data_IF_963619314980
#
_entry.id   IF_963619314980
#
_cell.length_a   1.000
_cell.length_b   1.000
_cell.length_c   1.000
_cell.angle_alpha   90.00
_cell.angle_beta   90.00
_cell.angle_gamma   90.00
#
_symmetry.space_group_name_H-M   'P 1'
#
loop_
_entity.id
_entity.type
_entity.pdbx_description
1 polymer ?
#
# COMPACT_ATOMS: atom_id res chain seq x y z
N UNK A 1 12.52 -14.51 -9.73
CA UNK A 1 11.30 -15.44 -9.03
C UNK A 1 10.58 -14.28 -7.77
N UNK A 2 11.61 -14.60 -6.94
CA UNK A 2 11.55 -13.26 -5.78
C UNK A 2 11.09 -11.84 -6.10
N UNK A 3 12.45 -11.15 -7.00
CA UNK A 3 11.66 -10.43 -7.45
C UNK A 3 10.64 -10.05 -8.06
N UNK A 4 10.27 -11.15 -8.80
CA UNK A 4 8.96 -11.07 -9.44
C UNK A 4 7.40 -10.78 -8.47
N UNK A 5 7.86 -11.86 -7.43
CA UNK A 5 6.85 -11.92 -6.53
C UNK A 5 6.70 -10.65 -5.63
N UNK A 6 8.24 -9.70 -5.17
CA UNK A 6 8.00 -8.34 -4.61
C UNK A 6 7.14 -7.14 -5.42
N UNK A 7 7.43 -7.75 -6.42
CA UNK A 7 7.27 -6.24 -7.39
C UNK A 7 5.34 -7.07 -7.77
N UNK A 8 4.98 -7.82 -7.75
CA UNK A 8 3.26 -8.20 -8.08
C UNK A 8 2.93 -7.76 -6.43
N UNK A 9 3.37 -8.29 -5.74
CA UNK A 9 2.74 -7.93 -4.46
C UNK A 9 2.80 -6.14 -4.49
N UNK A 10 3.63 -5.51 -4.06
CA UNK A 10 3.52 -3.82 -4.16
C UNK A 10 2.36 -3.24 -5.61
N UNK A 11 2.06 -3.82 -6.53
CA UNK A 11 1.42 -3.90 -7.71
C UNK A 11 0.02 -4.10 -7.27
N UNK A 12 -0.32 -5.10 -6.14
CA UNK A 12 -1.62 -5.70 -5.61
C UNK A 12 -1.87 -3.98 -4.50
N UNK A 13 -0.79 -3.98 -3.40
CA UNK A 13 -1.06 -2.64 -2.94
C UNK A 13 -1.34 -1.63 -3.08
N UNK A 14 -0.51 -1.02 -4.48
CA UNK A 14 -0.97 0.15 -5.57
C UNK A 14 -2.58 0.47 -5.67
N UNK A 15 -2.93 -1.24 -6.21
CA UNK A 15 -4.25 -1.31 -6.86
C UNK A 15 -5.35 -1.01 -5.93
N UNK A 16 -5.09 -1.53 -4.41
CA UNK A 16 -5.98 -1.15 -3.43
C UNK A 16 -5.90 0.22 -2.91
N UNK A 17 -4.67 0.50 -3.11
CA UNK A 17 -4.93 2.19 -2.34
C UNK A 17 -5.31 3.43 -3.97
N UNK A 18 -5.40 2.81 -4.75
CA UNK A 18 -6.26 3.72 -6.04
C UNK A 18 -7.92 3.34 -5.58
N UNK A 19 -7.99 2.24 -5.74
CA UNK A 19 -9.79 1.40 -5.09
C UNK A 19 -10.19 2.46 -4.03
N UNK A 20 -9.28 2.38 -3.07
CA UNK A 20 -9.82 3.14 -1.91
C UNK A 20 -9.60 4.40 -1.36
N UNK A 21 -8.80 4.74 -2.66
CA UNK A 21 -8.85 6.35 -2.81
C UNK A 21 -9.76 7.08 -3.32
N UNK A 22 -10.58 6.53 -4.61
CA UNK A 22 -11.21 6.29 -4.96
C UNK A 22 -12.63 6.28 -4.08
N UNK A 23 -12.63 5.55 -3.23
CA UNK A 23 -13.88 5.24 -2.41
C UNK A 23 -14.10 6.59 -1.68
N UNK A 24 -12.77 6.91 -0.91
CA UNK A 24 -12.87 8.23 -0.32
C UNK A 24 -13.38 9.55 -1.32
N UNK A 25 -12.50 9.58 -2.41
CA UNK A 25 -13.33 10.69 -3.00
C UNK A 25 -14.91 10.77 -3.53
N UNK A 26 -15.47 9.30 -3.23
CA UNK A 26 -16.86 9.61 -3.55
C UNK A 26 -17.79 9.48 -2.61
N UNK A 27 -17.11 9.68 -1.34
CA UNK A 27 -17.56 9.71 -0.19
C UNK A 27 -17.63 11.30 0.03
N UNK A 28 -16.42 11.86 0.01
CA UNK A 28 -16.55 13.71 0.00
C UNK A 28 -17.39 13.80 -0.88
N UNK A 29 -17.58 13.64 -2.48
CA UNK A 29 -18.73 13.99 -2.75
C UNK A 29 -20.47 13.83 -2.17
N UNK A 30 -20.34 13.35 -1.48
CA UNK A 30 -21.66 13.00 -0.62
C UNK A 30 -21.98 13.87 0.10
N UNK A 31 -20.87 14.55 0.82
CA UNK A 31 -21.16 15.75 1.77
C UNK A 31 -21.77 15.37 3.29
N UNK A 32 -21.48 14.00 2.92
CA UNK A 32 -22.05 13.91 4.50
C UNK A 32 -20.79 13.00 5.93
N UNK A 33 -19.35 13.54 5.28
CA UNK A 33 -18.14 13.45 6.07
C UNK A 33 -17.36 14.74 6.17
N UNK A 34 -16.90 14.92 7.14
CA UNK A 34 -15.97 16.35 6.97
C UNK A 34 -14.72 16.06 6.23
N UNK A 35 -14.07 17.03 5.49
CA UNK A 35 -13.27 17.14 4.40
C UNK A 35 -12.13 16.56 5.60
N UNK A 36 -12.05 17.58 6.69
CA UNK A 36 -10.32 16.73 7.81
C UNK A 36 -10.68 15.25 7.74
N UNK A 37 -11.81 14.36 8.19
CA UNK A 37 -12.21 13.50 8.42
C UNK A 37 -11.59 12.40 7.08
N UNK A 38 -12.29 13.19 5.63
CA UNK A 38 -11.50 12.32 4.68
C UNK A 38 -10.01 12.89 4.15
N UNK A 39 -9.21 13.99 4.75
CA UNK A 39 -7.76 13.97 4.67
C UNK A 39 -7.02 12.85 5.62
N UNK A 40 -8.01 12.86 6.62
CA UNK A 40 -7.36 11.72 7.74
C UNK A 40 -7.13 10.47 7.45
N UNK A 41 -8.44 9.63 7.13
CA UNK A 41 -8.57 8.62 6.07
C UNK A 41 -7.53 8.37 5.20
N UNK A 42 -7.26 9.11 4.31
CA UNK A 42 -6.33 9.35 3.04
C UNK A 42 -4.89 9.19 3.41
N UNK A 43 -4.47 10.30 4.50
CA UNK A 43 -3.33 9.91 5.23
C UNK A 43 -3.31 8.19 6.08
N UNK A 44 -3.66 7.65 6.62
CA UNK A 44 -3.77 6.34 7.27
C UNK A 44 -3.69 5.51 5.94
N UNK A 45 -4.37 5.47 5.20
CA UNK A 45 -3.95 4.98 3.62
C UNK A 45 -2.57 4.75 2.86
N UNK A 46 -2.31 6.15 3.04
CA UNK A 46 -1.27 6.33 2.40
C UNK A 46 -0.18 5.47 3.24
N UNK A 47 0.04 5.65 4.59
CA UNK A 47 1.03 5.48 5.49
C UNK A 47 0.96 3.51 5.71
N UNK A 48 -0.22 2.92 6.16
CA UNK A 48 -0.46 1.49 5.53
C UNK A 48 -0.10 1.12 4.78
N UNK A 49 -0.06 1.43 3.65
CA UNK A 49 0.20 1.16 2.15
C UNK A 49 1.55 1.36 2.56
N UNK A 50 2.55 2.45 2.59
CA UNK A 50 3.85 2.51 2.53
C UNK A 50 4.52 1.53 3.23
N UNK A 51 4.10 1.17 4.58
CA UNK A 51 4.40 0.40 6.12
C UNK A 51 4.34 -1.16 5.18
N UNK A 52 3.43 -1.47 4.23
CA UNK A 52 3.63 -3.10 3.51
C UNK A 52 4.26 -3.30 2.44
N UNK A 53 4.14 -2.00 1.77
CA UNK A 53 5.80 -2.13 0.89
C UNK A 53 7.02 -2.07 1.38
N UNK A 54 7.33 -1.59 2.52
CA UNK A 54 8.66 -1.70 3.17
C UNK A 54 8.79 -2.88 3.42
N UNK A 55 7.66 -3.45 3.99
CA UNK A 55 7.84 -4.70 4.78
C UNK A 55 8.66 -5.96 3.38
N UNK A 56 7.21 -5.79 2.26
CA UNK A 56 7.95 -6.49 0.96
C UNK A 56 9.16 -6.30 0.45
N UNK A 57 9.63 -5.49 0.65
CA UNK A 57 11.41 -5.43 0.23
C UNK A 57 12.13 -5.66 1.41
N UNK A 58 11.78 -5.63 2.52
CA UNK A 58 12.46 -6.22 3.92
C UNK A 58 12.43 -7.80 3.81
N UNK A 59 11.17 -8.20 3.38
CA UNK A 59 10.88 -9.67 3.24
C UNK A 59 11.97 -10.13 1.93
N UNK A 60 11.56 -9.53 1.21
CA UNK A 60 12.72 -9.79 -0.35
C UNK A 60 14.40 -9.66 -0.20
N UNK A 61 15.05 -8.54 0.77
CA UNK A 61 16.28 -8.59 0.88
C UNK A 61 16.11 -9.95 1.59
N UNK A 62 16.23 -10.02 2.64
CA UNK A 62 16.31 -10.94 3.73
C UNK A 62 16.06 -12.50 2.63
N UNK A 63 15.17 -12.62 2.18
CA UNK A 63 15.09 -13.93 1.03
C UNK A 63 16.18 -13.83 0.25
N UNK A 64 16.76 -12.97 -0.05
CA UNK A 64 17.38 -12.75 -1.07
C UNK A 64 19.51 -13.02 -1.05
N UNK A 65 19.45 -12.12 0.57
CA UNK A 65 20.46 -13.31 1.17
C UNK A 65 20.33 -14.69 1.48
N UNK A 66 19.55 -14.91 2.15
CA UNK A 66 19.03 -16.12 2.28
C UNK A 66 20.18 -17.48 1.15
N UNK A 67 19.43 -16.81 -0.17
CA UNK A 67 19.62 -17.69 -1.14
C UNK A 67 20.98 -17.49 -1.87
N UNK A 68 21.95 -16.37 -1.43
CA UNK A 68 23.18 -15.99 -1.64
C UNK A 68 24.37 -16.71 -0.46
N UNK A 69 23.80 -17.08 0.93
CA UNK A 69 24.37 -18.07 1.47
C UNK A 69 24.31 -19.47 1.57
N UNK A 70 24.58 -19.79 0.25
CA UNK A 70 24.23 -21.29 0.31
C UNK A 70 25.83 -21.64 -0.33
#
# INVERSE_FOLDING_TARGET
MINGMSEDGKNHLRGIRRHARKDLDDIEGEGHVSEDDIRHAGSQLDDLIHRNESEIDEARAAKEDELLEV
#
